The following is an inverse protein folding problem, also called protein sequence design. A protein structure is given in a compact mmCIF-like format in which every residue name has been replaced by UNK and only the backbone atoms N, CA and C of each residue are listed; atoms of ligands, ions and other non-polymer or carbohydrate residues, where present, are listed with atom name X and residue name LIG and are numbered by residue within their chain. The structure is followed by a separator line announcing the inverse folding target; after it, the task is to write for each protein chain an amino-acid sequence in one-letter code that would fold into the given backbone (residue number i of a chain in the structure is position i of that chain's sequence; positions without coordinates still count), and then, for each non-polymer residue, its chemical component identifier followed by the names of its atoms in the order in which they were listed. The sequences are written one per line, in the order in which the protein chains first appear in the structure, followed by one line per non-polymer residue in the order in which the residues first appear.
data_IF_039480983839
#
_entry.id   IF_039480983839
#
_cell.length_a   1.000
_cell.length_b   1.000
_cell.length_c   1.000
_cell.angle_alpha   90.00
_cell.angle_beta   90.00
_cell.angle_gamma   90.00
#
_symmetry.space_group_name_H-M   'P 1'
#
loop_
_entity.id
_entity.type
_entity.pdbx_description
1 polymer ?
#
# COMPACT_ATOMS: atom_id res chain seq x y z
N UNK A 1 15.71 2.92 25.69
CA UNK A 1 16.55 1.96 24.84
C UNK A 1 15.52 1.13 25.08
N UNK A 2 15.05 0.33 23.71
CA UNK A 2 14.63 -1.20 23.54
C UNK A 2 15.32 -2.32 22.49
N UNK A 3 15.09 -3.13 22.18
CA UNK A 3 15.80 -4.67 21.65
C UNK A 3 14.37 -4.19 20.58
N UNK A 4 14.91 -4.03 19.39
CA UNK A 4 13.64 -4.14 18.11
C UNK A 4 14.32 -4.86 17.02
N UNK A 5 13.26 -6.00 17.07
CA UNK A 5 13.40 -6.88 15.64
C UNK A 5 12.52 -6.41 14.47
N UNK A 6 12.91 -5.84 13.33
CA UNK A 6 12.48 -5.71 12.58
C UNK A 6 12.11 -6.40 11.21
N UNK A 7 11.29 -6.81 10.20
CA UNK A 7 10.92 -7.82 9.58
C UNK A 7 10.33 -6.84 7.84
N UNK A 8 10.94 -7.78 7.50
CA UNK A 8 10.47 -7.28 5.76
C UNK A 8 10.45 -8.12 4.64
N UNK A 9 9.77 -7.89 3.47
CA UNK A 9 9.83 -8.85 2.33
C UNK A 9 10.84 -8.56 1.45
N UNK A 10 11.45 -9.22 0.81
CA UNK A 10 12.05 -8.98 -0.93
C UNK A 10 11.47 -8.07 -1.46
N UNK A 11 10.98 -6.51 -1.17
CA UNK A 11 10.51 -5.74 -2.43
C UNK A 11 10.78 -4.23 -1.82
N UNK A 12 11.42 -3.50 -2.46
CA UNK A 12 12.19 -2.16 -2.49
C UNK A 12 11.41 -1.34 -2.11
N UNK A 13 9.16 -1.22 -2.61
CA UNK A 13 8.41 -0.79 -1.99
C UNK A 13 8.45 -0.96 -0.54
N UNK A 14 8.56 -2.01 0.29
CA UNK A 14 8.35 -2.22 1.55
C UNK A 14 9.41 -1.67 2.01
N UNK A 15 10.80 -2.01 1.79
CA UNK A 15 12.15 -1.72 2.35
C UNK A 15 12.52 0.06 2.27
N UNK A 16 11.87 0.67 1.15
CA UNK A 16 12.58 1.96 1.33
C UNK A 16 11.55 2.80 2.55
N UNK A 17 10.35 3.03 2.79
CA UNK A 17 9.96 3.94 3.70
C UNK A 17 10.32 3.38 5.26
N UNK A 18 10.42 2.03 5.03
CA UNK A 18 11.58 2.01 6.65
C UNK A 18 12.52 2.06 7.11
N UNK A 19 13.61 2.49 6.00
CA UNK A 19 15.21 3.05 6.35
C UNK A 19 15.78 4.58 7.31
N UNK A 20 14.32 5.20 7.02
CA UNK A 20 14.25 6.53 7.42
C UNK A 20 14.21 6.43 8.98
N UNK A 21 12.85 5.75 9.30
CA UNK A 21 12.65 4.87 10.63
C UNK A 21 13.18 4.33 10.88
N UNK A 22 14.02 3.21 10.77
CA UNK A 22 15.09 2.16 11.08
C UNK A 22 16.65 3.01 11.60
N UNK A 23 16.77 4.41 10.99
CA UNK A 23 18.01 5.50 11.04
C UNK A 23 17.38 5.74 12.02
N UNK A 24 15.73 6.20 12.17
CA UNK A 24 15.77 7.42 13.23
C UNK A 24 15.58 6.39 15.34
N UNK A 25 15.49 5.35 14.89
CA UNK A 25 15.22 4.39 16.09
C UNK A 25 16.35 4.19 16.46
N UNK A 26 17.31 4.12 15.46
CA UNK A 26 18.84 3.95 16.18
C UNK A 26 19.74 5.01 16.46
N UNK A 27 19.34 6.40 15.60
CA UNK A 27 19.61 7.63 16.27
C UNK A 27 19.13 7.87 18.18
N UNK A 28 17.74 7.14 18.25
CA UNK A 28 17.28 7.32 19.83
C UNK A 28 18.10 6.76 20.91
N UNK A 29 19.00 6.07 20.52
CA UNK A 29 19.48 4.70 21.13
C UNK A 29 19.07 2.88 21.05
N UNK A 30 17.99 3.39 20.03
CA UNK A 30 17.56 1.69 20.35
C UNK A 30 18.88 0.66 19.74
N UNK A 31 18.14 -0.76 20.01
CA UNK A 31 19.12 -1.89 19.24
C UNK A 31 17.99 -2.21 18.54
N UNK A 32 18.59 -1.87 16.94
CA UNK A 32 17.59 -2.77 15.22
C UNK A 32 17.82 -3.88 14.80
N UNK A 33 17.46 -4.74 14.84
CA UNK A 33 17.96 -5.98 13.97
C UNK A 33 17.09 -6.15 12.96
N UNK A 34 17.56 -5.78 12.07
CA UNK A 34 16.47 -5.98 10.85
C UNK A 34 16.87 -7.70 10.11
N UNK A 35 15.54 -8.01 10.10
CA UNK A 35 15.82 -9.37 9.08
C UNK A 35 15.14 -9.34 7.90
N UNK A 36 15.96 -9.34 6.79
CA UNK A 36 16.04 -9.26 5.44
C UNK A 36 16.93 -9.92 4.70
N UNK A 37 17.25 -9.38 3.43
CA UNK A 37 17.39 -10.21 2.01
C UNK A 37 19.03 -9.32 1.92
N UNK A 38 19.61 -9.97 1.35
CA UNK A 38 21.16 -9.15 0.94
C UNK A 38 21.10 -8.45 -0.07
N UNK A 39 19.99 -8.10 -0.59
CA UNK A 39 19.82 -7.22 -1.43
C UNK A 39 19.39 -6.07 -1.06
N UNK A 40 19.15 -5.67 0.22
CA UNK A 40 18.99 -4.47 1.08
C UNK A 40 20.17 -4.27 1.85
N UNK A 41 20.93 -5.49 2.19
CA UNK A 41 21.63 -5.05 3.10
C UNK A 41 22.59 -4.11 3.32
N UNK A 42 23.10 -3.25 2.28
CA UNK A 42 24.00 -2.06 2.25
C UNK A 42 23.05 -0.50 2.93
N UNK A 43 21.68 -0.93 2.35
CA UNK A 43 20.62 0.07 2.85
C UNK A 43 20.43 0.19 4.34
N UNK A 44 20.41 -1.12 4.81
CA UNK A 44 19.78 -1.30 6.34
C UNK A 44 21.05 -1.26 7.07
N UNK A 45 22.07 -1.30 6.79
CA UNK A 45 23.75 -1.08 7.66
C UNK A 45 23.96 0.33 7.37
N UNK A 46 23.45 0.98 6.35
CA UNK A 46 23.77 2.45 6.27
C UNK A 46 22.85 3.36 7.35
N UNK A 47 21.64 2.46 8.21
CA UNK A 47 21.19 3.02 9.15
C UNK A 47 21.29 2.94 10.68
N UNK A 48 22.95 1.94 10.36
CA UNK A 48 23.65 1.44 11.89
C UNK A 48 22.89 0.63 12.49
N UNK A 49 21.48 -0.35 12.13
CA UNK A 49 20.71 -1.84 12.49
C UNK A 49 21.76 -2.69 12.06
N UNK A 50 21.70 -3.54 12.83
CA UNK A 50 22.17 -5.17 11.77
C UNK A 50 21.37 -5.82 11.33
N UNK A 51 22.31 -5.80 10.46
CA UNK A 51 21.57 -6.40 9.36
C UNK A 51 21.54 -8.44 9.47
N UNK A 52 20.49 -9.16 9.38
CA UNK A 52 20.16 -10.28 9.72
C UNK A 52 20.04 -10.69 8.62
N UNK A 53 20.35 -11.66 7.75
CA UNK A 53 20.65 -12.23 5.88
C UNK A 53 19.27 -13.38 5.97
N UNK A 54 18.20 -13.61 5.69
CA UNK A 54 16.79 -14.62 5.58
C UNK A 54 17.13 -15.60 4.08
N UNK A 55 18.18 -15.25 3.44
CA UNK A 55 18.06 -15.85 1.60
C UNK A 55 18.05 -16.99 2.27
N UNK A 56 18.79 -17.90 3.07
CA UNK A 56 19.45 -18.88 2.73
C UNK A 56 18.23 -19.64 3.56
N UNK A 57 17.48 -19.32 3.85
CA UNK A 57 16.30 -19.97 4.77
C UNK A 57 14.61 -20.06 3.77
N UNK A 58 14.98 -19.48 2.67
CA UNK A 58 13.64 -19.24 1.69
C UNK A 58 13.71 -20.68 1.06
N UNK A 59 12.12 -21.25 1.15
CA UNK A 59 11.88 -22.27 0.44
C UNK A 59 12.23 -22.50 -1.36
N UNK A 60 12.45 -23.41 -2.21
CA UNK A 60 12.47 -23.53 -3.04
C UNK A 60 11.32 -22.88 -4.08
N UNK A 61 11.62 -22.67 -4.62
CA UNK A 61 10.30 -21.79 -6.13
C UNK A 61 10.83 -21.89 -7.05
N UNK A 62 9.80 -22.14 -7.32
CA UNK A 62 9.51 -22.68 -8.99
C UNK A 62 10.68 -22.36 -10.19
N UNK A 63 11.51 -22.72 -10.83
CA UNK A 63 11.80 -22.27 -12.15
C UNK A 63 11.24 -20.83 -12.55
N UNK A 64 10.58 -21.28 -13.24
CA UNK A 64 9.47 -20.63 -14.17
C UNK A 64 9.04 -18.98 -13.36
N UNK A 65 8.87 -19.29 -12.23
CA UNK A 65 8.82 -17.80 -10.67
C UNK A 65 9.76 -17.01 -10.89
N UNK A 66 10.97 -17.99 -10.45
CA UNK A 66 12.05 -17.47 -10.71
C UNK A 66 12.89 -16.62 -11.76
N UNK A 67 12.56 -17.35 -12.65
CA UNK A 67 13.11 -16.80 -14.16
C UNK A 67 11.90 -15.84 -14.75
N UNK A 68 10.89 -15.11 -13.81
CA UNK A 68 9.84 -14.55 -14.16
C UNK A 68 8.92 -14.48 -15.60
N UNK A 69 8.92 -15.89 -15.45
CA UNK A 69 8.18 -16.28 -16.78
C UNK A 69 6.68 -16.67 -16.23
N UNK A 70 6.48 -16.71 -14.96
CA UNK A 70 5.23 -16.88 -14.43
C UNK A 70 5.38 -15.77 -13.15
N UNK A 71 4.06 -15.75 -12.97
CA UNK A 71 3.40 -14.92 -12.28
C UNK A 71 2.74 -15.30 -10.86
N UNK A 72 2.88 -15.30 -9.69
CA UNK A 72 2.16 -16.04 -8.75
C UNK A 72 0.76 -15.69 -8.51
N UNK A 73 0.03 -16.63 -7.85
CA UNK A 73 -1.38 -15.99 -7.71
C UNK A 73 -1.55 -15.57 -6.38
N UNK A 74 -2.31 -14.96 -6.07
CA UNK A 74 -2.31 -14.50 -4.36
C UNK A 74 -2.50 -15.92 -3.33
N UNK A 75 -2.80 -16.91 -3.78
CA UNK A 75 -2.94 -17.66 -3.00
C UNK A 75 -1.87 -18.77 -3.32
N UNK A 76 -1.04 -18.96 -4.37
CA UNK A 76 0.58 -18.97 -4.46
C UNK A 76 1.67 -18.71 -3.30
N UNK A 77 1.57 -16.87 -3.26
CA UNK A 77 2.33 -16.18 -2.91
C UNK A 77 1.57 -16.22 -0.91
N UNK A 78 0.75 -16.74 -0.49
CA UNK A 78 0.07 -16.99 0.59
C UNK A 78 0.81 -18.03 1.18
N UNK A 79 0.86 -18.95 0.67
CA UNK A 79 1.29 -20.57 0.89
C UNK A 79 2.89 -20.45 0.92
N UNK A 80 3.49 -19.28 0.11
CA UNK A 80 5.00 -19.53 0.02
C UNK A 80 5.30 -18.94 1.38
N UNK A 81 4.61 -18.11 1.84
CA UNK A 81 4.41 -16.79 3.18
C UNK A 81 4.49 -17.68 4.49
N UNK A 82 3.75 -18.63 4.27
CA UNK A 82 3.77 -19.52 5.42
C UNK A 82 4.57 -20.63 5.83
N UNK A 83 5.15 -21.81 3.85
CA UNK A 83 5.87 -22.44 4.43
C UNK A 83 7.46 -21.22 4.92
N UNK A 84 7.80 -20.16 4.36
CA UNK A 84 8.87 -19.32 4.71
C UNK A 84 8.54 -19.20 6.52
N UNK A 85 7.65 -19.06 6.92
CA UNK A 85 7.21 -19.10 8.40
C UNK A 85 7.97 -20.64 9.22
N UNK A 86 7.20 -21.59 8.17
CA UNK A 86 8.00 -22.75 8.93
C UNK A 86 9.54 -22.68 8.44
N UNK A 87 9.86 -22.45 7.22
CA UNK A 87 11.64 -23.10 7.24
C UNK A 87 12.41 -21.60 8.12
N UNK A 88 11.86 -20.69 8.47
CA UNK A 88 12.87 -19.75 9.33
C UNK A 88 12.17 -19.87 10.57
N UNK A 89 11.57 -20.73 11.02
CA UNK A 89 11.09 -21.39 12.52
C UNK A 89 11.52 -21.31 13.34
N UNK A 90 12.82 -22.02 13.45
CA UNK A 90 14.01 -22.35 13.94
C UNK A 90 14.98 -21.45 14.31
N UNK A 91 15.60 -20.88 13.14
CA UNK A 91 16.86 -19.69 13.24
C UNK A 91 15.86 -18.45 14.24
N UNK A 92 14.35 -18.04 13.83
CA UNK A 92 14.14 -16.93 14.24
C UNK A 92 13.35 -17.22 16.04
N UNK A 93 13.23 -18.42 16.27
CA UNK A 93 12.70 -18.62 17.75
C UNK A 93 14.79 -18.45 18.60
N UNK A 94 15.76 -19.17 18.01
CA UNK A 94 16.58 -18.78 18.83
C UNK A 94 17.22 -17.08 18.69
N UNK A 95 16.82 -16.54 17.42
CA UNK A 95 17.33 -15.04 17.76
C UNK A 95 15.97 -14.62 18.44
N UNK A 96 15.24 -14.52 18.97
CA UNK A 96 14.15 -14.04 20.06
C UNK A 96 14.59 -14.70 21.15
N UNK A 97 15.29 -15.61 21.50
CA UNK A 97 15.69 -16.13 22.79
C UNK A 97 16.84 -15.36 23.27
N UNK A 98 17.80 -15.40 22.38
CA UNK A 98 19.02 -14.34 22.24
C UNK A 98 18.74 -13.00 22.47
N UNK A 99 18.10 -12.52 21.61
CA UNK A 99 17.89 -10.90 21.72
C UNK A 99 17.42 -10.50 22.49
N UNK A 100 15.98 -10.83 23.01
CA UNK A 100 14.97 -10.92 24.11
C UNK A 100 14.34 -9.06 23.39
N UNK A 101 13.74 -9.26 22.37
CA UNK A 101 12.80 -7.94 21.90
C UNK A 101 12.10 -7.39 22.43
N UNK A 102 11.91 -6.02 22.89
CA UNK A 102 10.56 -5.34 23.50
C UNK A 102 9.63 -5.08 22.19
N UNK A 103 10.25 -5.06 21.20
CA UNK A 103 9.03 -4.82 20.22
C UNK A 103 9.23 -5.81 19.01
N UNK A 104 8.44 -6.39 18.23
CA UNK A 104 8.55 -6.22 17.43
C UNK A 104 7.75 -5.60 15.43
N UNK A 105 8.52 -5.33 14.91
CA UNK A 105 8.19 -4.47 14.04
C UNK A 105 7.94 -5.57 12.48
N UNK A 106 6.90 -5.27 12.07
CA UNK A 106 6.73 -6.66 11.02
C UNK A 106 6.00 -6.13 9.51
N UNK A 107 6.34 -5.78 8.47
CA UNK A 107 5.41 -5.13 7.19
C UNK A 107 4.31 -6.45 7.33
N UNK A 108 3.08 -5.16 6.65
CA UNK A 108 2.12 -5.87 6.68
C UNK A 108 1.55 -6.87 5.86
N UNK A 109 2.58 -7.89 4.87
CA UNK A 109 2.65 -9.10 4.02
C UNK A 109 3.14 -9.90 4.52
N UNK A 110 4.27 -9.68 5.75
CA UNK A 110 5.18 -10.49 6.27
C UNK A 110 4.78 -11.41 7.75
N UNK A 111 4.29 -12.46 6.63
CA UNK A 111 3.83 -13.24 7.85
C UNK A 111 4.77 -13.80 8.70
N UNK A 112 5.84 -14.10 8.75
CA UNK A 112 6.50 -14.98 9.59
C UNK A 112 6.66 -14.09 10.64
N UNK A 113 7.16 -12.39 10.26
CA UNK A 113 7.52 -12.08 11.39
C UNK A 113 6.04 -11.31 12.42
N UNK A 114 4.78 -11.63 12.29
CA UNK A 114 3.69 -11.55 12.53
C UNK A 114 3.44 -12.42 13.48
N UNK A 115 3.56 -13.99 12.55
CA UNK A 115 3.31 -14.79 13.34
C UNK A 115 4.42 -14.85 14.44
N UNK A 116 5.73 -14.82 14.31
CA UNK A 116 6.80 -15.00 15.75
C UNK A 116 6.25 -14.13 16.51
N UNK A 117 5.63 -13.01 16.39
CA UNK A 117 4.91 -11.97 17.46
C UNK A 117 3.79 -12.29 18.34
N UNK A 118 3.40 -12.87 17.72
CA UNK A 118 1.88 -13.56 18.32
C UNK A 118 2.32 -14.95 19.18
N UNK A 119 3.60 -15.99 18.75
CA UNK A 119 4.12 -16.96 19.18
C UNK A 119 4.56 -16.62 20.54
N UNK A 120 5.70 -15.61 20.38
CA UNK A 120 6.65 -15.43 22.05
C UNK A 120 5.58 -14.11 22.73
N UNK A 121 4.09 -13.65 22.43
CA UNK A 121 3.54 -12.74 23.00
C UNK A 121 4.31 -11.47 23.12
N UNK A 122 4.86 -11.10 22.15
CA UNK A 122 5.92 -10.07 21.84
C UNK A 122 4.90 -8.81 21.18
N UNK A 123 5.04 -7.61 21.73
CA UNK A 123 4.24 -6.56 21.86
C UNK A 123 4.43 -6.24 19.99
N UNK A 124 3.69 -5.94 18.91
CA UNK A 124 3.91 -5.84 17.58
C UNK A 124 3.54 -4.28 16.70
N UNK A 125 4.11 -4.04 16.04
CA UNK A 125 3.75 -2.78 15.40
C UNK A 125 3.46 -3.43 13.74
N UNK A 126 2.41 -3.30 12.89
CA UNK A 126 2.22 -3.75 11.92
C UNK A 126 3.25 -2.45 10.56
N UNK A 127 4.46 -2.95 9.73
CA UNK A 127 4.78 -1.46 8.94
C UNK A 127 3.46 -1.63 8.01
N UNK A 128 2.57 -0.58 7.43
CA UNK A 128 1.97 -0.99 6.35
C UNK A 128 2.42 0.53 5.26
N UNK A 129 3.09 -0.22 4.17
CA UNK A 129 3.56 0.56 3.22
C UNK A 129 2.43 1.07 2.04
N UNK A 130 1.26 0.50 2.04
CA UNK A 130 0.00 1.02 1.38
C UNK A 130 -0.93 2.00 2.31
N UNK A 131 -1.75 1.91 1.94
CA UNK A 131 -2.96 2.41 2.83
C UNK A 131 -4.19 1.43 3.47
N UNK A 132 -4.22 2.06 4.67
CA UNK A 132 -4.94 0.78 5.29
C UNK A 132 -6.15 0.45 4.93
N UNK A 133 -6.69 -1.02 4.22
CA UNK A 133 -8.16 -1.35 4.18
C UNK A 133 -8.68 -1.63 5.49
N UNK A 134 -10.00 -1.33 5.45
CA UNK A 134 -10.93 -2.01 6.02
C UNK A 134 -12.35 -1.96 5.35
N UNK A 135 -13.40 -2.49 5.99
CA UNK A 135 -14.70 -2.73 5.28
C UNK A 135 -15.33 -1.17 4.57
N UNK A 136 -14.86 0.17 4.58
CA UNK A 136 -15.16 0.91 4.59
C UNK A 136 -14.24 1.55 3.05
N UNK A 137 -12.88 1.40 3.37
CA UNK A 137 -11.81 1.62 2.56
C UNK A 137 -11.47 1.05 1.35
N UNK A 138 -12.35 -0.50 1.71
CA UNK A 138 -12.13 -1.79 0.75
C UNK A 138 -12.36 -1.45 -0.66
N UNK A 139 -13.12 -0.30 -0.90
CA UNK A 139 -13.96 -0.29 -2.26
C UNK A 139 -12.74 0.49 -3.16
N UNK A 140 -11.17 0.68 -2.77
CA UNK A 140 -10.47 1.34 -3.43
C UNK A 140 -9.92 0.41 -3.97
N UNK A 141 -9.42 -0.60 -3.02
CA UNK A 141 -8.64 -1.99 -4.02
C UNK A 141 -9.80 -2.96 -4.08
N UNK A 142 -10.08 -3.09 -5.62
CA UNK A 142 -11.05 -3.90 -6.39
C UNK A 142 -10.19 -5.28 -6.52
N UNK A 143 -10.11 -5.88 -5.98
CA UNK A 143 -9.84 -7.50 -6.36
C UNK A 143 -10.75 -7.86 -8.01
N UNK A 144 -9.82 -8.67 -8.86
CA UNK A 144 -11.01 -9.27 -9.90
C UNK A 144 -11.35 -10.32 -9.52
N UNK A 145 -12.46 -11.06 -10.17
CA UNK A 145 -13.27 -11.89 -10.17
C UNK A 145 -12.30 -13.41 -10.25
N UNK A 146 -11.19 -13.07 -10.88
CA UNK A 146 -9.94 -14.43 -10.79
C UNK A 146 -9.54 -13.90 -9.78
N UNK A 147 -8.78 -13.29 -9.03
CA UNK A 147 -8.24 -13.22 -7.75
C UNK A 147 -9.19 -13.82 -6.46
N UNK A 148 -10.53 -12.93 -6.65
CA UNK A 148 -11.54 -14.01 -5.96
C UNK A 148 -11.48 -15.61 -6.29
N UNK A 149 -11.87 -16.16 -7.58
CA UNK A 149 -12.00 -17.27 -7.47
C UNK A 149 -10.49 -18.30 -6.89
N UNK A 150 -9.34 -17.46 -7.42
CA UNK A 150 -7.90 -18.04 -6.93
C UNK A 150 -8.30 -18.52 -5.02
N UNK A 151 -8.49 -17.52 -4.41
CA UNK A 151 -9.00 -17.84 -3.03
C UNK A 151 -9.77 -18.40 -2.46
N UNK A 152 -11.03 -18.52 -3.61
CA UNK A 152 -11.93 -19.63 -3.22
C UNK A 152 -11.42 -20.89 -3.08
N UNK A 153 -10.76 -21.05 -4.35
CA UNK A 153 -10.07 -22.20 -4.69
C UNK A 153 -9.02 -22.64 -4.17
N UNK A 154 -8.35 -21.64 -3.95
CA UNK A 154 -7.28 -22.27 -3.19
C UNK A 154 -7.10 -22.31 -1.79
N UNK A 155 -8.13 -22.41 -1.23
CA UNK A 155 -8.60 -22.37 0.55
C UNK A 155 -8.23 -23.22 1.42
N UNK A 156 -8.25 -24.33 0.61
CA UNK A 156 -7.87 -25.62 0.86
C UNK A 156 -6.67 -25.83 1.07
N UNK A 157 -5.77 -24.83 0.12
CA UNK A 157 -4.19 -25.54 0.29
C UNK A 157 -3.88 -24.38 1.62
N UNK A 158 -3.87 -23.42 1.04
CA UNK A 158 -4.06 -22.45 2.78
C UNK A 158 -3.94 -23.20 3.70
N UNK A 159 -5.76 -23.52 4.37
CA UNK A 159 -5.91 -24.34 5.40
C UNK A 159 -4.90 -25.29 5.91
N UNK A 160 -3.69 -26.42 4.77
CA UNK A 160 -3.42 -27.48 4.78
C UNK A 160 -1.76 -26.45 5.32
N UNK A 161 -1.59 -25.98 4.69
CA UNK A 161 -0.11 -24.83 5.45
C UNK A 161 0.01 -24.06 6.54
N UNK A 162 -1.06 -23.60 6.45
CA UNK A 162 -1.95 -23.00 8.46
C UNK A 162 -1.77 -24.45 8.91
N UNK A 163 -2.20 -25.92 8.99
CA UNK A 163 -2.19 -26.88 10.11
C UNK A 163 -0.49 -27.56 9.87
N UNK A 164 0.33 -27.41 9.02
CA UNK A 164 1.36 -27.78 9.28
C UNK A 164 2.30 -26.64 10.13
N UNK A 165 1.88 -25.33 10.09
CA UNK A 165 2.72 -24.48 11.46
C UNK A 165 1.82 -24.65 12.29
N UNK A 166 0.84 -25.41 13.05
CA UNK A 166 0.93 -26.01 14.42
C UNK A 166 1.85 -26.83 14.73
N UNK A 167 2.75 -27.72 14.39
CA UNK A 167 3.85 -28.17 14.57
C UNK A 167 4.90 -27.13 15.10
N UNK A 168 4.78 -26.50 14.53
CA UNK A 168 5.68 -24.92 15.50
C UNK A 168 5.56 -23.99 16.42
N UNK A 169 4.17 -24.51 16.69
CA UNK A 169 3.40 -23.66 17.80
C UNK A 169 2.62 -22.41 17.59
N UNK A 170 2.55 -22.77 15.96
CA UNK A 170 1.69 -21.23 15.31
C UNK A 170 -0.17 -21.94 15.37
N UNK A 171 -0.93 -21.10 15.86
CA UNK A 171 -2.21 -21.53 16.19
C UNK A 171 -3.47 -20.63 15.32
N UNK A 172 -3.09 -20.57 13.92
CA UNK A 172 -3.57 -19.56 12.91
C UNK A 172 -5.13 -20.48 12.29
N UNK A 173 -5.99 -19.92 13.06
CA UNK A 173 -7.41 -20.68 12.10
C UNK A 173 -7.75 -20.10 10.35
N UNK A 174 -7.24 -19.41 10.22
CA UNK A 174 -7.19 -18.46 9.09
C UNK A 174 -6.27 -17.53 8.85
N UNK A 175 -5.97 -17.16 7.48
CA UNK A 175 -4.85 -15.89 7.14
C UNK A 175 -5.59 -14.39 7.38
N UNK A 176 -7.01 -14.52 7.35
CA UNK A 176 -7.72 -13.55 7.45
C UNK A 176 -6.87 -12.29 8.77
N UNK A 177 -6.78 -12.72 9.88
CA UNK A 177 -5.91 -11.64 11.03
C UNK A 177 -4.63 -11.13 10.31
N UNK A 178 -4.16 -11.95 9.55
CA UNK A 178 -2.53 -11.74 9.01
C UNK A 178 -2.34 -10.58 7.59
N UNK A 179 -4.09 -10.92 7.07
CA UNK A 179 -4.14 -9.91 5.77
C UNK A 179 -4.68 -9.10 5.65
N UNK A 180 -5.88 -8.82 7.28
CA UNK A 180 -6.43 -7.59 7.40
C UNK A 180 -6.46 -6.65 8.52
N UNK A 181 -6.58 -5.69 7.93
CA UNK A 181 -6.12 -4.46 9.20
C UNK A 181 -7.74 -4.29 9.91
N UNK A 182 -7.17 -4.71 11.81
CA UNK A 182 -7.82 -4.75 12.36
C UNK A 182 -8.08 -3.35 13.10
N UNK A 183 -8.56 -3.27 14.13
CA UNK A 183 -8.65 -1.82 14.83
C UNK A 183 -7.94 -2.04 16.61
N UNK A 184 -7.51 -3.18 16.36
CA UNK A 184 -6.39 -3.54 17.99
C UNK A 184 -5.34 -3.63 17.15
N UNK A 185 -4.96 -4.15 16.31
CA UNK A 185 -3.11 -4.01 16.05
C UNK A 185 -2.56 -2.47 15.77
N UNK A 186 -1.58 -2.41 17.06
CA UNK A 186 -0.78 -0.92 16.40
C UNK A 186 0.08 -1.15 15.00
N UNK A 187 -0.24 -0.53 14.09
CA UNK A 187 -0.08 0.05 12.38
C UNK A 187 0.56 1.53 12.43
N UNK A 188 1.91 1.51 11.46
CA UNK A 188 2.23 2.57 11.06
C UNK A 188 1.78 2.81 9.61
N UNK A 189 0.89 3.85 9.10
CA UNK A 189 0.73 3.76 7.38
C UNK A 189 1.40 5.06 7.26
N UNK A 190 2.20 4.58 5.76
CA UNK A 190 3.01 5.73 5.37
C UNK A 190 2.34 6.44 4.69
N UNK A 191 1.19 7.07 5.04
CA UNK A 191 0.19 8.18 4.30
C UNK A 191 -0.19 9.42 5.26
N UNK A 192 -0.54 10.25 5.18
CA UNK A 192 -0.96 11.40 5.86
C UNK A 192 -2.11 11.08 6.29
N UNK A 193 -2.86 11.61 7.51
CA UNK A 193 -4.20 10.97 7.64
C UNK A 193 -5.74 11.74 6.65
N UNK A 194 -5.00 12.54 6.20
CA UNK A 194 -5.71 13.37 4.73
C UNK A 194 -5.85 12.50 3.56
N UNK A 195 -4.40 12.09 3.35
CA UNK A 195 -4.12 11.22 1.88
C UNK A 195 -4.60 9.60 2.57
N UNK A 196 -5.07 9.03 3.66
CA UNK A 196 -5.68 7.89 3.78
C UNK A 196 -7.39 7.93 3.72
N UNK A 197 -7.93 7.16 2.30
CA UNK A 197 -9.01 6.75 2.37
C UNK A 197 -9.79 6.69 3.80
N UNK A 198 -10.86 7.26 4.36
CA UNK A 198 -11.63 7.13 5.32
C UNK A 198 -11.00 6.67 6.50
N UNK A 199 -9.34 7.86 6.67
CA UNK A 199 -8.95 7.87 8.01
C UNK A 199 -9.57 7.99 9.06
N UNK A 200 -10.96 8.18 9.05
CA UNK A 200 -11.95 8.77 10.49
C UNK A 200 -12.40 7.17 10.72
N UNK A 201 -12.01 6.40 10.13
CA UNK A 201 -12.96 5.01 10.37
C UNK A 201 -11.78 4.21 11.04
N UNK A 202 -10.54 4.34 10.96
CA UNK A 202 -9.88 3.72 12.11
C UNK A 202 -9.17 4.07 13.44
N UNK A 203 -8.78 2.96 14.24
CA UNK A 203 -8.58 3.51 15.81
C UNK A 203 -7.24 4.05 15.88
N UNK A 204 -7.37 4.61 17.20
CA UNK A 204 -5.80 4.99 17.22
C UNK A 204 -4.60 4.01 17.70
N UNK A 205 -5.26 3.01 17.55
CA UNK A 205 -3.79 1.85 16.54
C UNK A 205 -3.50 2.06 15.45
N UNK A 206 -4.09 3.76 14.94
CA UNK A 206 -2.87 3.49 12.72
C UNK A 206 -2.60 5.19 13.23
N UNK A 207 -1.17 4.91 13.26
CA UNK A 207 -0.13 6.22 13.23
C UNK A 207 -0.30 6.22 11.77
N UNK A 208 -1.08 7.72 11.04
CA UNK A 208 -0.96 8.06 9.98
C UNK A 208 0.23 8.87 9.85
N UNK A 209 1.54 8.39 9.82
CA UNK A 209 2.66 9.03 9.50
C UNK A 209 3.09 9.99 8.46
N UNK A 210 2.69 9.77 7.67
CA UNK A 210 2.97 10.52 6.19
C UNK A 210 4.22 9.75 5.54
N UNK A 211 4.86 10.25 4.57
CA UNK A 211 5.55 9.68 4.05
C UNK A 211 6.89 9.75 4.69
N UNK A 212 7.64 8.40 4.57
CA UNK A 212 9.30 8.41 5.06
C UNK A 212 10.40 9.01 4.16
N UNK A 213 10.13 10.06 3.97
CA UNK A 213 11.15 10.98 3.44
C UNK A 213 12.13 11.83 4.20
N UNK A 214 12.91 11.62 4.28
CA UNK A 214 14.06 12.17 5.51
C UNK A 214 15.16 13.13 4.01
N UNK A 215 14.78 14.46 3.72
CA UNK A 215 15.91 14.94 2.96
C UNK A 215 15.23 16.81 3.27
N UNK A 216 16.08 17.52 2.63
CA UNK A 216 16.79 19.01 3.60
C UNK A 216 15.99 19.73 1.68
N UNK A 217 15.74 18.87 0.65
CA UNK A 217 15.19 19.08 -0.33
C UNK A 217 14.10 20.00 -0.36
N UNK A 218 13.47 21.24 -1.05
CA UNK A 218 12.51 21.29 -1.47
C UNK A 218 11.74 21.60 -2.71
N UNK A 219 10.67 21.88 -2.99
CA UNK A 219 10.08 22.53 -4.57
C UNK A 219 10.81 23.14 -5.26
N UNK A 220 11.86 22.95 -6.00
CA UNK A 220 12.56 24.19 -6.43
C UNK A 220 11.77 24.05 -8.12
N UNK A 221 10.44 24.45 -9.01
CA UNK A 221 10.42 24.21 -10.26
C UNK A 221 11.01 25.49 -10.89
N UNK A 222 11.25 26.49 -10.92
CA UNK A 222 12.04 27.38 -11.84
C UNK A 222 13.13 27.01 -12.65
N UNK A 223 12.61 25.93 -13.65
CA UNK A 223 13.30 25.77 -14.87
C UNK A 223 13.20 26.78 -15.76
N UNK A 224 14.40 27.26 -16.92
CA UNK A 224 14.24 27.50 -18.14
C UNK A 224 12.73 27.14 -18.73
N UNK A 225 13.34 25.49 -18.92
CA UNK A 225 12.38 24.69 -19.56
C UNK A 225 11.50 23.71 -18.92
N UNK A 226 10.02 23.23 -18.83
CA UNK A 226 9.55 22.49 -18.06
C UNK A 226 9.87 21.48 -17.89
N UNK A 227 10.43 20.48 -16.61
CA UNK A 227 10.66 18.95 -16.57
C UNK A 227 9.40 18.38 -16.43
N UNK A 228 9.85 17.23 -17.11
CA UNK A 228 8.94 16.12 -17.30
C UNK A 228 9.89 14.98 -16.42
N UNK A 229 9.31 14.24 -15.55
CA UNK A 229 10.16 13.01 -15.67
C UNK A 229 9.10 11.54 -15.43
N UNK A 230 9.82 10.94 -16.01
CA UNK A 230 9.24 9.38 -16.65
C UNK A 230 10.21 8.01 -15.48
N UNK A 231 9.44 7.53 -14.45
CA UNK A 231 9.64 6.19 -14.22
C UNK A 231 8.00 5.02 -14.18
N UNK A 232 8.77 3.85 -14.34
CA UNK A 232 7.69 3.31 -13.73
C UNK A 232 7.87 2.32 -12.45
N UNK A 233 8.80 2.44 -11.79
CA UNK A 233 9.70 1.98 -11.03
C UNK A 233 10.41 0.81 -11.04
N UNK A 234 10.42 -0.03 -9.69
CA UNK A 234 11.10 -1.18 -9.91
C UNK A 234 10.51 -2.62 -10.23
N UNK A 235 9.51 -2.53 -10.66
CA UNK A 235 9.08 -4.14 -10.69
C UNK A 235 7.95 -3.91 -11.52
N UNK A 236 7.71 -2.80 -12.59
CA UNK A 236 7.04 -3.06 -14.13
C UNK A 236 7.67 -2.10 -14.64
N UNK A 237 9.14 -2.16 -15.09
CA UNK A 237 10.37 -1.35 -15.79
C UNK A 237 10.75 -2.07 -16.73
N UNK A 238 10.31 -3.04 -17.34
CA UNK A 238 10.24 -3.60 -18.42
C UNK A 238 9.26 -3.36 -19.43
N UNK A 239 9.48 -2.52 -20.09
CA UNK A 239 8.78 -1.53 -21.18
C UNK A 239 9.36 -1.03 -21.90
N UNK A 240 10.48 -1.42 -23.11
CA UNK A 240 11.15 -0.75 -23.47
C UNK A 240 10.22 0.24 -24.99
N UNK A 241 9.22 -0.32 -25.04
CA UNK A 241 8.56 0.23 -26.31
C UNK A 241 7.62 1.61 -25.78
N UNK A 242 7.12 1.22 -24.74
CA UNK A 242 6.67 2.22 -23.68
C UNK A 242 7.65 3.60 -23.93
N UNK A 243 9.03 3.32 -23.04
CA UNK A 243 10.09 4.60 -22.64
C UNK A 243 9.93 5.23 -24.56
N UNK A 244 9.91 4.43 -25.50
CA UNK A 244 10.23 4.92 -26.78
C UNK A 244 9.02 6.03 -27.22
N UNK A 245 8.04 5.22 -27.03
CA UNK A 245 6.66 6.00 -26.96
C UNK A 245 6.89 7.49 -26.38
N UNK A 246 6.70 7.54 -25.40
CA UNK A 246 7.55 8.33 -24.42
C UNK A 246 8.67 9.29 -25.07
N UNK A 247 9.91 9.20 -25.46
CA UNK A 247 10.56 10.15 -26.61
C UNK A 247 9.66 10.17 -27.46
N UNK A 248 9.48 9.60 -28.01
CA UNK A 248 8.49 10.33 -29.61
C UNK A 248 7.41 11.43 -29.50
N UNK A 249 6.40 10.80 -27.96
CA UNK A 249 5.69 12.45 -27.49
C UNK A 249 5.89 13.15 -27.49
N UNK A 250 7.29 13.60 -27.44
CA UNK A 250 8.03 14.45 -25.73
C UNK A 250 9.34 15.16 -26.59
N UNK A 251 9.82 14.69 -27.86
CA UNK A 251 11.20 15.29 -28.56
C UNK A 251 10.81 16.26 -29.37
N UNK A 252 9.77 16.93 -30.00
CA UNK A 252 9.75 18.33 -30.60
C UNK A 252 8.79 19.05 -29.23
N UNK A 253 8.56 18.35 -28.11
CA UNK A 253 7.47 19.76 -27.11
C UNK A 253 8.85 20.49 -26.90
N UNK A 254 8.47 21.82 -26.41
CA UNK A 254 9.46 22.94 -25.81
C UNK A 254 9.28 22.21 -24.02
N UNK A 255 10.47 21.01 -23.78
CA UNK A 255 10.60 20.60 -22.36
C UNK A 255 11.91 19.92 -22.37
N UNK A 256 12.23 19.58 -20.99
CA UNK A 256 13.44 18.50 -20.91
C UNK A 256 12.80 17.51 -20.20
N UNK A 257 13.04 16.50 -20.59
CA UNK A 257 12.46 14.58 -19.97
C UNK A 257 13.69 14.06 -19.38
N UNK A 258 13.25 13.67 -18.44
CA UNK A 258 14.11 12.27 -17.34
C UNK A 258 13.35 11.34 -17.23
N UNK A 259 14.55 9.72 -17.78
CA UNK A 259 13.76 8.77 -17.64
C UNK A 259 14.48 8.15 -16.94
N UNK A 260 13.61 7.40 -15.77
CA UNK A 260 14.36 6.20 -15.06
C UNK A 260 13.87 4.98 -15.46
N UNK A 261 14.62 4.03 -16.43
CA UNK A 261 14.18 3.21 -17.64
C UNK A 261 13.85 1.69 -16.20
N UNK A 262 14.88 1.84 -15.72
CA UNK A 262 15.25 0.32 -14.49
C UNK A 262 16.35 -0.21 -15.13
N UNK A 263 16.69 -1.95 -14.76
CA UNK A 263 17.90 -2.15 -15.14
C UNK A 263 17.58 -2.87 -16.33
N UNK A 264 16.41 -3.19 -16.86
CA UNK A 264 16.52 -4.38 -18.28
C UNK A 264 15.93 -3.44 -19.62
N UNK A 265 16.22 -1.96 -19.51
CA UNK A 265 16.24 -1.19 -20.60
C UNK A 265 17.59 -0.31 -20.73
N UNK A 266 18.14 -0.29 -21.65
CA UNK A 266 19.52 0.27 -22.09
C UNK A 266 19.07 1.78 -22.45
N UNK A 267 19.79 2.22 -21.46
CA UNK A 267 19.74 4.11 -21.10
C UNK A 267 20.02 4.68 -22.64
N UNK A 268 21.19 4.25 -23.31
CA UNK A 268 21.48 4.57 -24.54
C UNK A 268 20.91 4.47 -26.05
N UNK A 269 19.72 3.52 -25.63
CA UNK A 269 19.03 3.81 -27.00
C UNK A 269 17.93 4.71 -27.04
N UNK A 270 17.55 5.09 -25.68
CA UNK A 270 16.48 6.41 -25.69
C UNK A 270 16.98 7.23 -25.59
N UNK A 271 18.14 7.73 -25.36
CA UNK A 271 19.58 8.96 -25.01
C UNK A 271 19.66 9.43 -26.70
N UNK A 272 19.37 8.56 -27.87
CA UNK A 272 20.35 8.52 -29.06
C UNK A 272 18.74 9.13 -29.90
N UNK A 273 17.55 8.97 -29.25
CA UNK A 273 16.60 9.53 -29.90
C UNK A 273 16.16 11.11 -30.14
N UNK A 274 16.52 11.42 -29.15
CA UNK A 274 16.44 13.11 -28.64
C UNK A 274 17.06 13.86 -27.69
N UNK A 275 17.35 15.14 -28.29
CA UNK A 275 18.26 16.01 -27.94
C UNK A 275 18.06 16.74 -26.61
N UNK A 276 16.66 16.60 -25.89
CA UNK A 276 15.70 16.80 -24.97
C UNK A 276 15.46 16.30 -23.95
N UNK A 277 15.96 14.55 -24.08
CA UNK A 277 15.60 13.36 -23.68
C UNK A 277 17.03 12.75 -22.91
N UNK A 278 16.97 12.13 -21.54
CA UNK A 278 17.90 12.01 -20.76
C UNK A 278 17.90 10.93 -20.36
N UNK A 279 17.98 10.06 -20.48
CA UNK A 279 17.91 8.48 -20.15
C UNK A 279 18.62 8.03 -18.84
N UNK A 280 18.27 7.44 -17.41
CA UNK A 280 19.00 6.81 -16.88
C UNK A 280 18.67 5.08 -15.91
N UNK A 281 19.41 4.19 -15.94
CA UNK A 281 19.09 3.32 -15.27
C UNK A 281 18.36 3.50 -13.95
N UNK A 282 18.64 4.51 -13.10
CA UNK A 282 18.43 4.86 -11.79
C UNK A 282 18.68 6.42 -11.62
N UNK A 283 17.95 7.26 -10.94
CA UNK A 283 18.47 8.59 -10.25
C UNK A 283 17.62 8.56 -9.20
N UNK A 284 18.76 9.96 -8.27
CA UNK A 284 18.16 10.43 -7.16
C UNK A 284 16.65 10.73 -7.18
N UNK A 285 15.62 10.19 -6.74
CA UNK A 285 14.35 10.32 -7.50
C UNK A 285 13.51 11.75 -6.59
N UNK A 286 14.07 11.82 -5.40
CA UNK A 286 13.43 13.53 -4.89
C UNK A 286 14.31 14.61 -5.55
N UNK A 287 15.75 14.27 -5.66
CA UNK A 287 16.24 15.42 -6.27
C UNK A 287 15.64 15.98 -7.73
N UNK A 288 14.98 14.85 -8.31
CA UNK A 288 14.60 14.91 -9.58
C UNK A 288 12.64 15.57 -9.75
N UNK A 289 12.23 15.33 -8.91
CA UNK A 289 11.01 15.39 -8.37
C UNK A 289 11.09 17.01 -8.03
N UNK A 290 11.90 17.47 -7.28
CA UNK A 290 12.09 18.70 -6.42
C UNK A 290 12.21 19.69 -7.69
N UNK A 291 12.68 19.28 -8.75
CA UNK A 291 12.72 20.20 -10.04
C UNK A 291 11.49 19.88 -11.15
N UNK A 292 10.97 18.62 -11.12
CA UNK A 292 9.83 18.21 -12.16
C UNK A 292 8.69 19.02 -11.77
N UNK A 293 8.41 19.32 -13.37
CA UNK A 293 6.91 20.14 -13.00
C UNK A 293 6.01 19.12 -13.75
N UNK A 294 6.13 17.99 -14.27
CA UNK A 294 5.33 16.52 -14.27
C UNK A 294 5.95 15.20 -13.70
N UNK A 295 5.17 14.57 -13.54
CA UNK A 295 5.89 13.00 -13.49
C UNK A 295 4.86 11.95 -13.86
N UNK A 296 5.22 11.55 -14.88
CA UNK A 296 5.06 10.16 -15.52
C UNK A 296 5.40 9.24 -14.64
N UNK A 297 4.36 8.48 -14.10
CA UNK A 297 4.28 7.06 -12.92
C UNK A 297 3.22 6.22 -12.96
N UNK A 298 4.24 4.94 -12.76
CA UNK A 298 2.69 3.83 -12.37
C UNK A 298 2.33 4.05 -11.29
N UNK A 299 2.53 5.11 -10.41
CA UNK A 299 1.58 5.56 -9.27
C UNK A 299 1.86 4.57 -8.55
N UNK A 300 3.08 3.65 -7.69
CA UNK A 300 2.98 2.85 -5.78
C UNK A 300 3.21 3.88 -5.34
N UNK A 301 2.92 3.42 -4.13
CA UNK A 301 2.71 4.31 -2.85
C UNK A 301 3.92 5.47 -2.87
N UNK A 302 5.04 4.80 -2.80
CA UNK A 302 6.27 5.60 -2.37
C UNK A 302 6.70 6.67 -3.52
N UNK A 303 6.32 6.08 -5.17
CA UNK A 303 6.66 7.08 -5.88
C UNK A 303 5.67 8.56 -5.86
N UNK A 304 4.17 7.89 -5.56
CA UNK A 304 3.41 9.24 -5.48
C UNK A 304 3.55 10.07 -4.16
N UNK A 305 3.92 9.26 -3.40
CA UNK A 305 3.75 10.00 -1.90
C UNK A 305 5.35 11.06 -1.90
N UNK A 306 6.38 10.54 -2.95
CA UNK A 306 7.46 11.43 -3.10
C UNK A 306 6.74 12.81 -4.27
N UNK A 307 6.60 12.16 -4.92
CA UNK A 307 6.22 13.20 -5.86
C UNK A 307 4.87 14.24 -5.33
N UNK A 308 4.05 13.61 -4.03
CA UNK A 308 3.20 14.77 -3.56
C UNK A 308 3.92 15.54 -2.46
N UNK A 309 5.14 15.05 -1.81
CA UNK A 309 6.06 16.06 -0.91
C UNK A 309 6.65 16.75 -1.62
N UNK A 310 7.24 16.16 -2.80
CA UNK A 310 7.49 17.27 -3.93
C UNK A 310 6.68 18.42 -4.66
N UNK A 311 5.72 18.44 -4.15
CA UNK A 311 4.29 19.15 -4.88
C UNK A 311 4.96 18.80 -6.33
N UNK A 312 5.03 17.80 -7.12
CA UNK A 312 4.70 17.50 -8.31
C UNK A 312 3.27 16.59 -9.08
N UNK A 313 2.92 17.33 -9.64
CA UNK A 313 1.53 17.03 -10.40
C UNK A 313 1.93 15.62 -11.15
N UNK A 314 0.93 14.84 -11.14
CA UNK A 314 1.29 13.16 -11.81
C UNK A 314 0.42 12.76 -13.71
N UNK A 315 0.49 12.24 -14.11
CA UNK A 315 0.20 11.33 -15.28
C UNK A 315 0.46 9.92 -14.86
N UNK A 316 -0.82 9.14 -14.29
CA UNK A 316 -0.93 8.15 -14.00
C UNK A 316 -0.81 6.81 -14.80
N UNK A 317 0.07 5.88 -14.80
CA UNK A 317 -0.40 4.91 -15.58
C UNK A 317 0.05 3.74 -14.80
N UNK A 318 -1.04 3.22 -14.09
CA UNK A 318 -1.30 2.06 -12.97
C UNK A 318 -0.91 0.83 -13.43
N UNK A 319 -0.68 -0.20 -13.20
CA UNK A 319 -0.23 -1.78 -13.52
C UNK A 319 -1.36 -2.60 -13.04
N UNK A 320 -1.13 -2.27 -11.64
CA UNK A 320 -1.56 -3.14 -10.07
C UNK A 320 -2.52 -2.62 -9.47
N UNK A 321 -3.33 -3.76 -8.97
CA UNK A 321 -4.38 -3.51 -8.23
C UNK A 321 -4.33 -2.51 -6.96
N UNK A 322 -3.00 -2.35 -6.35
CA UNK A 322 -2.46 -1.41 -5.75
C UNK A 322 -2.18 0.22 -6.34
N UNK A 323 -1.63 0.41 -7.07
CA UNK A 323 -1.69 1.27 -8.01
C UNK A 323 -2.61 1.89 -8.54
N UNK A 324 -3.71 0.58 -8.88
CA UNK A 324 -5.06 1.94 -9.02
C UNK A 324 -5.65 2.54 -7.75
N UNK A 325 -5.98 1.71 -6.86
CA UNK A 325 -6.01 2.24 -5.31
C UNK A 325 -5.68 3.77 -4.94
N UNK A 326 -4.48 3.58 -5.27
CA UNK A 326 -3.21 5.27 -5.06
C UNK A 326 -3.93 5.83 -6.30
N UNK A 327 -4.01 5.46 -7.32
CA UNK A 327 -4.26 6.34 -8.75
C UNK A 327 -5.77 6.56 -8.47
N UNK A 328 -6.63 6.06 -7.66
CA UNK A 328 -8.25 6.80 -7.54
C UNK A 328 -7.66 7.80 -6.62
N UNK A 329 -7.08 7.52 -5.42
CA UNK A 329 -7.20 8.71 -4.47
C UNK A 329 -6.42 9.96 -4.89
N UNK A 330 -5.36 9.70 -6.05
CA UNK A 330 -4.53 10.89 -6.29
C UNK A 330 -5.27 12.05 -6.86
N UNK A 331 -6.49 11.18 -7.97
CA UNK A 331 -7.25 11.45 -8.60
C UNK A 331 -8.25 12.40 -8.23
N UNK A 332 -8.76 11.95 -6.86
CA UNK A 332 -9.48 12.90 -5.94
C UNK A 332 -9.50 13.45 -5.30
N UNK A 333 -8.04 13.96 -4.97
CA UNK A 333 -7.25 15.14 -4.88
C UNK A 333 -7.00 15.89 -5.85
N UNK A 334 -7.00 15.72 -7.11
CA UNK A 334 -7.11 16.58 -8.14
C UNK A 334 -5.59 16.60 -8.48
N UNK A 335 -4.44 15.84 -8.21
CA UNK A 335 -2.79 16.19 -8.51
C UNK A 335 -2.40 15.39 -9.73
N UNK A 336 -3.53 15.01 -10.70
CA UNK A 336 -3.41 14.67 -11.80
C UNK A 336 -4.04 13.85 -12.35
N UNK A 337 -3.95 13.29 -14.03
CA UNK A 337 -4.84 12.52 -14.67
C UNK A 337 -4.08 11.00 -14.86
N UNK A 338 -5.05 9.97 -15.29
CA UNK A 338 -5.02 8.88 -15.55
C UNK A 338 -4.30 8.73 -17.33
N UNK A 339 -3.30 7.90 -18.10
CA UNK A 339 -3.16 7.73 -18.83
C UNK A 339 -4.44 6.49 -19.72
N UNK A 340 -4.74 6.88 -19.80
CA UNK A 340 -5.93 5.85 -20.92
C UNK A 340 -5.14 5.15 -22.36
N UNK A 341 -4.83 6.14 -22.70
CA UNK A 341 -4.27 6.04 -24.50
C UNK A 341 -2.53 5.68 -24.44
N UNK A 342 -2.33 4.80 -24.30
CA UNK A 342 -0.67 4.74 -24.98
C UNK A 342 -0.56 4.87 -25.89
N UNK A 343 -0.83 5.33 -26.78
CA UNK A 343 -0.19 5.80 -27.85
C UNK A 343 0.83 7.38 -27.94
N UNK A 344 1.53 7.51 -28.65
CA UNK A 344 2.54 8.80 -28.73
C UNK A 344 1.65 10.08 -28.48
N UNK A 345 0.25 10.04 -29.08
CA UNK A 345 -0.42 11.42 -29.11
C UNK A 345 -1.13 11.49 -27.60
N UNK A 346 -1.57 10.04 -27.39
CA UNK A 346 -2.20 9.90 -25.72
C UNK A 346 -1.40 9.98 -24.79
N UNK A 347 -0.09 9.96 -24.98
CA UNK A 347 0.84 10.63 -23.84
C UNK A 347 1.06 11.93 -24.10
N UNK A 348 1.59 12.19 -24.74
CA UNK A 348 1.41 13.61 -25.51
C UNK A 348 0.42 14.67 -24.95
N UNK A 349 -1.18 14.26 -24.99
CA UNK A 349 -2.14 15.47 -24.70
C UNK A 349 -2.17 14.99 -23.39
N UNK A 350 -1.48 13.95 -22.57
CA UNK A 350 -1.62 13.58 -20.77
C UNK A 350 -0.83 14.40 -20.31
N UNK A 351 0.57 14.52 -20.62
CA UNK A 351 1.84 15.30 -20.24
C UNK A 351 1.57 16.52 -20.69
N UNK A 352 1.16 16.85 -21.47
CA UNK A 352 0.86 18.55 -21.82
C UNK A 352 -0.54 19.30 -21.44
N UNK A 353 -1.66 18.33 -20.95
CA UNK A 353 -2.62 19.40 -20.31
C UNK A 353 -2.22 18.94 -18.93
N UNK A 354 -1.76 18.16 -18.04
CA UNK A 354 -1.11 18.33 -16.99
C UNK A 354 -0.24 19.20 -16.44
N UNK A 355 0.68 20.23 -17.52
CA UNK A 355 1.65 21.23 -17.39
C UNK A 355 0.97 22.31 -17.67
N UNK A 356 -0.30 22.45 -18.48
CA UNK A 356 -0.99 23.44 -19.02
C UNK A 356 -2.08 23.95 -18.01
N UNK A 357 -2.38 23.03 -17.23
CA UNK A 357 -3.53 23.32 -16.08
C UNK A 357 -2.78 23.49 -15.03
N UNK A 358 -2.89 25.06 -14.14
CA UNK A 358 -2.32 24.94 -13.26
C UNK A 358 -2.92 24.42 -11.88
N UNK A 359 -4.54 24.58 -11.70
CA UNK A 359 -4.82 23.18 -11.07
C UNK A 359 -4.02 22.48 -10.51
N UNK A 360 -3.72 21.50 -11.31
CA UNK A 360 -2.65 20.05 -11.39
C UNK A 360 -1.68 20.49 -10.22
N UNK A 361 -1.01 21.28 -10.38
CA UNK A 361 0.48 21.94 -9.63
C UNK A 361 0.06 22.53 -8.48
N UNK A 362 -0.89 23.09 -8.30
CA UNK A 362 -1.82 24.08 -7.07
C UNK A 362 -2.41 22.76 -6.19
N UNK A 363 -3.26 21.83 -6.61
CA UNK A 363 -3.32 20.48 -5.97
C UNK A 363 -2.31 19.76 -5.31
N UNK A 364 -1.33 19.22 -6.22
CA UNK A 364 0.17 18.89 -5.55
C UNK A 364 0.72 20.04 -4.55
N UNK A 365 0.97 21.25 -5.04
CA UNK A 365 1.59 21.84 -3.78
C UNK A 365 0.46 21.90 -2.17
N UNK A 366 -0.73 21.56 -2.44
CA UNK A 366 -1.74 21.21 -1.42
C UNK A 366 -1.55 20.39 -0.38
N UNK A 367 -1.37 19.52 -1.39
CA UNK A 367 -0.69 18.24 -0.69
C UNK A 367 0.48 18.09 -0.27
N UNK A 368 1.32 18.94 -0.69
CA UNK A 368 2.76 19.02 -0.13
C UNK A 368 3.22 19.45 0.87
N UNK A 369 2.14 20.58 1.59
CA UNK A 369 2.15 20.94 2.82
C UNK A 369 1.74 20.44 3.54
N UNK A 370 0.73 19.48 3.59
CA UNK A 370 0.38 18.27 4.42
C UNK A 370 1.27 16.92 4.57
N UNK A 371 2.10 16.96 3.72
CA UNK A 371 2.94 15.92 3.67
C UNK A 371 4.33 15.78 4.27
N UNK A 372 4.76 17.27 4.20
CA UNK A 372 6.18 17.78 4.92
C UNK A 372 6.00 18.32 6.25
N UNK A 373 4.46 18.71 6.57
CA UNK A 373 4.17 18.81 8.18
C UNK A 373 4.03 16.98 8.88
N UNK A 374 3.26 16.22 7.93
CA UNK A 374 3.45 15.23 8.44
C UNK A 374 4.84 14.49 9.79
N UNK A 375 3.97 13.79 10.68
CA UNK A 375 5.01 13.09 11.65
C UNK A 375 6.76 12.51 11.31
N UNK A 376 6.00 11.77 9.93
CA UNK A 376 7.38 11.18 8.88
C UNK A 376 8.03 10.37 9.96
N UNK A 377 9.34 9.75 9.57
CA UNK A 377 10.11 8.89 10.29
C UNK A 377 10.50 9.08 11.93
N UNK A 378 9.93 9.94 12.35
CA UNK A 378 9.96 10.12 13.80
C UNK A 378 9.19 9.95 14.40
N UNK A 379 7.61 10.40 13.78
CA UNK A 379 6.41 9.55 14.55
C UNK A 379 6.54 8.34 14.56
N UNK A 380 6.70 7.86 12.96
CA UNK A 380 7.33 6.29 13.37
C UNK A 380 7.80 5.36 14.37
N UNK A 381 9.21 6.80 14.12
CA UNK A 381 9.99 5.72 15.94
C UNK A 381 9.23 5.82 16.81
N UNK A 382 8.91 7.09 17.67
CA UNK A 382 7.92 7.57 18.57
C UNK A 382 6.93 6.29 18.73
N UNK A 383 6.28 6.05 17.54
CA UNK A 383 4.81 4.99 18.01
C UNK A 383 5.16 3.71 18.02
N UNK A 384 6.71 3.17 17.28
CA UNK A 384 7.40 2.05 17.78
C UNK A 384 7.71 2.09 19.31
N UNK A 385 8.02 2.91 20.04
CA UNK A 385 9.14 3.13 21.00
C UNK A 385 7.74 2.87 22.50
N UNK A 386 6.43 3.55 21.44
CA UNK A 386 5.78 3.64 22.96
C UNK A 386 4.80 2.09 22.42
N UNK A 387 4.68 1.45 21.78
CA UNK A 387 3.87 0.31 21.70
C UNK A 387 4.28 -0.41 22.65
N UNK A 388 3.22 -1.47 23.39
CA UNK A 388 1.79 -1.78 22.61
C UNK A 388 1.07 -0.39 23.26
N UNK A 389 -0.02 -0.02 22.13
CA UNK A 389 -0.70 1.47 22.68
C UNK A 389 -1.93 0.56 22.99
N UNK A 390 -2.67 0.84 24.51
CA UNK A 390 -3.86 0.64 24.71
C UNK A 390 -4.53 1.45 25.67
N UNK A 391 -5.79 1.25 24.52
CA UNK A 391 -6.95 2.10 24.56
C UNK A 391 -7.64 1.38 24.70
N UNK A 392 -8.38 1.46 25.88
CA UNK A 392 -9.49 0.22 26.56
C UNK A 392 -10.72 0.83 26.42
N UNK A 393 -10.85 2.12 26.21
CA UNK A 393 -12.18 3.12 25.98
C UNK A 393 -12.87 3.19 24.93
N UNK A 394 -11.52 3.54 24.05
CA UNK A 394 -12.11 3.65 22.59
C UNK A 394 -12.44 2.53 21.78
N UNK A 395 -12.48 1.82 22.04
CA UNK A 395 -12.64 -0.01 21.36
C UNK A 395 -14.10 0.12 21.18
N UNK A 396 -14.57 0.54 22.57
CA UNK A 396 -15.66 -0.15 22.83
C UNK A 396 -17.07 1.00 21.68
N UNK A 397 -16.19 2.08 21.61
CA UNK A 397 -17.36 2.87 20.36
C UNK A 397 -16.56 2.08 19.01
N UNK A 398 -15.90 1.70 18.66
CA UNK A 398 -15.47 1.33 17.45
C UNK A 398 -16.14 0.06 17.16
N UNK A 399 -16.70 -1.35 18.25
CA UNK A 399 -17.06 -2.24 18.04
C UNK A 399 -18.53 -1.38 17.48
N UNK A 400 -19.33 -0.53 18.09
CA UNK A 400 -20.39 -0.11 18.09
C UNK A 400 -20.81 -0.05 16.45
N UNK A 401 -20.07 0.91 16.22
CA UNK A 401 -19.69 1.21 14.54
C UNK A 401 -19.82 0.06 14.08
N UNK A 402 -19.20 -1.09 14.35
CA UNK A 402 -19.06 -2.46 13.29
C UNK A 402 -20.57 -3.10 13.29
N UNK A 403 -20.72 -3.02 14.30
CA UNK A 403 -22.36 -4.05 14.72
C UNK A 403 -23.51 -3.41 14.32
N UNK A 404 -23.65 -1.93 14.16
CA UNK A 404 -24.84 -1.31 13.87
C UNK A 404 -25.19 -1.59 12.46
N UNK A 405 -23.85 -1.69 11.42
CA UNK A 405 -24.06 -1.58 9.77
C UNK A 405 -24.69 -2.86 9.68
N UNK A 406 -24.78 -4.09 10.37
CA UNK A 406 -24.80 -5.16 10.00
C UNK A 406 -25.86 -5.57 10.87
N UNK A 407 -26.24 -5.11 12.26
CA UNK A 407 -28.01 -5.27 12.72
C UNK A 407 -28.61 -4.31 11.87
N UNK A 408 -28.77 -3.12 11.59
CA UNK A 408 -29.64 -2.44 10.57
C UNK A 408 -29.89 -3.35 9.23
N UNK A 409 -29.07 -3.83 8.70
CA UNK A 409 -29.01 -4.55 7.47
C UNK A 409 -29.90 -6.03 7.66
N UNK A 410 -29.47 -6.92 8.76
CA UNK A 410 -30.33 -7.44 9.23
C UNK A 410 -31.65 -7.46 9.48
N UNK A 411 -31.86 -6.27 10.22
CA UNK A 411 -34.15 -5.44 10.78
C UNK A 411 -33.90 -5.13 9.23
N UNK A 412 -33.47 -4.28 8.67
CA UNK A 412 -34.30 -4.61 7.07
C UNK A 412 -34.24 -5.45 6.13
N UNK A 413 -33.76 -6.60 6.10
CA UNK A 413 -34.27 -8.01 5.52
C UNK A 413 -35.19 -8.96 6.32
N UNK A 414 -35.22 -8.81 7.81
CA UNK A 414 -36.18 -9.48 8.87
C UNK A 414 -37.87 -8.12 8.28
N UNK A 415 -37.31 -6.99 7.96
CA UNK A 415 -38.88 -6.48 7.63
C UNK A 415 -38.98 -6.32 5.90
N UNK A 416 -38.52 -6.69 4.99
CA UNK A 416 -38.57 -7.03 4.07
C UNK A 416 -39.11 -8.36 4.17
N UNK A 417 -38.56 -9.55 4.47
CA UNK A 417 -39.41 -10.77 4.53
C UNK A 417 -40.79 -10.59 5.07
N UNK A 418 -41.27 -9.76 6.36
CA UNK A 418 -42.54 -9.57 6.85
C UNK A 418 -43.27 -8.82 5.84
N UNK A 419 -42.57 -7.72 5.38
CA UNK A 419 -43.53 -7.46 4.26
C UNK A 419 -44.18 -7.98 3.41
N UNK A 420 -42.84 -9.37 2.63
CA UNK A 420 -43.14 -10.57 1.97
C UNK A 420 -44.77 -11.47 2.14
N UNK A 421 -44.50 -11.80 3.28
CA UNK A 421 -45.25 -12.42 3.64
C UNK A 421 -46.57 -12.04 3.90
N UNK A 422 -46.92 -10.65 4.87
CA UNK A 422 -48.59 -9.46 5.02
C UNK A 422 -48.38 -9.50 3.47
N UNK A 423 -47.95 -8.89 2.45
CA UNK A 423 -48.20 -8.72 1.42
C UNK A 423 -49.03 -9.77 0.61
N UNK A 424 -48.77 -10.96 0.49
CA UNK A 424 -49.21 -12.35 0.27
C UNK A 424 -50.73 -12.24 0.56
N UNK A 425 -50.90 -12.43 1.91
CA UNK A 425 -51.45 -12.64 3.10
C UNK A 425 -52.84 -11.65 2.93
N UNK A 426 -52.47 -10.34 2.59
CA UNK A 426 -53.53 -9.08 2.46
C UNK A 426 -53.92 -8.64 1.02
N UNK A 427 -53.39 -9.33 -0.01
CA UNK A 427 -53.44 -9.45 -1.45
C UNK A 427 -54.26 -10.03 -1.99
N UNK A 428 -53.49 -11.28 -1.30
CA UNK A 428 -54.36 -12.97 -1.92
C UNK A 428 -53.27 -12.57 -3.44
N UNK A 429 -51.87 -11.60 -3.51
CA UNK A 429 -51.78 -11.91 -5.20
C UNK A 429 -50.12 -12.83 -5.00
N UNK A 430 -49.66 -13.79 -5.65
CA UNK A 430 -48.13 -14.16 -5.57
C UNK A 430 -46.79 -13.70 -6.50
N UNK A 431 -47.24 -11.74 -6.96
CA UNK A 431 -46.85 -10.98 -7.50
C UNK A 431 -45.71 -10.11 -6.68
N UNK A 432 -44.98 -11.38 -5.52
CA UNK A 432 -44.07 -10.89 -4.35
C UNK A 432 -43.09 -10.77 -5.01
N UNK A 433 -42.65 -11.34 -6.10
CA UNK A 433 -41.47 -10.88 -6.78
C UNK A 433 -41.18 -9.28 -7.16
N UNK A 434 -41.92 -8.37 -7.33
CA UNK A 434 -42.09 -7.59 -7.64
C UNK A 434 -41.65 -6.21 -6.65
N UNK A 435 -41.71 -6.81 -5.07
CA UNK A 435 -41.35 -6.54 -3.99
C UNK A 435 -39.89 -6.73 -3.76
N UNK A 436 -39.75 -8.08 -3.74
CA UNK A 436 -38.24 -8.50 -4.24
C UNK A 436 -37.59 -7.27 -5.24
N UNK A 437 -38.13 -7.41 -6.11
CA UNK A 437 -37.10 -6.13 -7.11
C UNK A 437 -37.28 -4.58 -6.38
N UNK A 438 -38.25 -4.16 -5.90
CA UNK A 438 -38.04 -3.08 -5.29
C UNK A 438 -37.29 -3.17 -3.89
N UNK A 439 -37.00 -4.12 -3.04
CA UNK A 439 -36.35 -4.12 -1.86
C UNK A 439 -34.87 -4.42 -2.31
N UNK A 440 -34.35 -5.08 -3.46
CA UNK A 440 -32.97 -4.88 -4.11
C UNK A 440 -32.69 -3.72 -4.84
N UNK A 441 -33.56 -2.62 -5.41
CA UNK A 441 -33.45 -1.37 -6.00
C UNK A 441 -33.00 -0.35 -4.79
N UNK A 442 -34.62 -0.70 -3.36
CA UNK A 442 -34.08 0.50 -2.60
C UNK A 442 -32.97 0.29 -1.79
N UNK A 443 -32.08 -1.34 -1.57
CA UNK A 443 -31.31 -1.97 -0.57
C UNK A 443 -29.95 -0.90 -0.73
N UNK A 444 -29.28 -0.45 -1.79
CA UNK A 444 -28.16 -0.20 -2.50
C UNK A 444 -28.42 1.64 -2.16
N UNK A 445 -29.45 2.05 -2.23
CA UNK A 445 -29.72 3.43 -2.04
C UNK A 445 -29.82 3.69 -0.59
N UNK A 446 -30.28 2.68 0.59
CA UNK A 446 -30.29 2.98 2.40
C UNK A 446 -28.91 2.57 2.36
N UNK A 447 -28.16 1.83 1.88
CA UNK A 447 -27.04 1.77 2.43
C UNK A 447 -25.95 3.14 2.03
N UNK A 448 -26.01 3.88 1.23
CA UNK A 448 -25.82 5.01 0.98
C UNK A 448 -26.02 5.75 2.48
N UNK A 449 -27.72 6.05 2.44
CA UNK A 449 -28.25 6.86 3.59
C UNK A 449 -27.88 6.07 4.77
N UNK A 450 -27.76 5.10 5.18
CA UNK A 450 -27.05 4.55 6.16
C UNK A 450 -25.85 5.15 6.66
N UNK A 451 -25.04 5.05 5.26
CA UNK A 451 -23.05 5.63 5.78
C UNK A 451 -23.65 7.13 6.18
N UNK A 452 -24.07 7.89 5.07
CA UNK A 452 -24.37 9.38 5.59
C UNK A 452 -25.01 9.44 7.12
N UNK A 453 -25.74 8.95 7.44
CA UNK A 453 -26.62 8.95 8.58
C UNK A 453 -25.86 8.90 9.57
N UNK A 454 -25.28 7.44 9.63
CA UNK A 454 -24.51 7.05 10.72
C UNK A 454 -23.41 8.05 11.11
N UNK A 455 -22.59 8.57 10.01
CA UNK A 455 -21.71 9.58 9.78
C UNK A 455 -21.95 10.83 10.50
N UNK A 456 -23.38 11.21 10.83
CA UNK A 456 -23.44 12.16 10.87
C UNK A 456 -24.24 12.14 12.71
N UNK A 457 -24.65 10.88 12.66
CA UNK A 457 -25.24 10.58 14.36
C UNK A 457 -24.04 10.65 15.47
N UNK A 458 -22.70 10.35 14.56
CA UNK A 458 -21.11 10.00 15.71
C UNK A 458 -20.41 10.63 15.27
N UNK A 459 -20.33 11.99 14.63
CA UNK A 459 -19.25 12.99 14.65
C UNK A 459 -20.20 13.96 15.60
#
# INVERSE_FOLDING_TARGET
MKNIMFFCIPAHGHHNPTIAVVKELVQRGNTVRYYSFREFQSKIESTGAEFIACDDLLPEISQEVENGTKVMTTTEMTAVDLQMTAAMDGFLSEQVEEFKPNVIVADSVCFWGKLLARKFEIPMVVSNTTFAFNKYSSGYMKSSLAEILDLITGNKRIKAELKKLEAYGYHEKSIMPLVQNDNFTDTIVYATEKYQPCSDTFSKHYAFVGPSVSTDLRPNKDNERPLVYISLGTVVSNKPDFYKKCVDALKEEDVDVIISCGRTVEPGTLNTLANNVKAYHSVNQLEVLSKANVFLTHNGMNSTSESLYMGTPMVFFPQTNEQRAVTRRAKEMGTGIELKDESVEGIRTAVMKVLSEPKYAENAMKCSKDFCNAPGPKGAAEFIETAPHIMPDEDKKSIWREILPGMFALLYWLVAILFIVFFEKITGSNKWWIVAIVANVIFPLNKKLVSVVGMKLFS
#
